data_IF_759537858928
#
_entry.id   IF_759537858928
#
_cell.length_a   1.000
_cell.length_b   1.000
_cell.length_c   1.000
_cell.angle_alpha   90.00
_cell.angle_beta   90.00
_cell.angle_gamma   90.00
#
_symmetry.space_group_name_H-M   'P 1'
#
loop_
_entity.id
_entity.type
_entity.pdbx_description
1 polymer ?
#
# COMPACT_ATOMS: atom_id res chain seq x y z
N UNK A 1 14.55 66.55 5.11
CA UNK A 1 13.58 65.92 4.18
C UNK A 1 13.62 64.95 3.40
N UNK A 2 14.57 64.34 3.81
CA UNK A 2 15.37 62.83 3.62
C UNK A 2 14.58 61.14 3.80
N UNK A 3 13.89 61.43 5.33
CA UNK A 3 13.72 60.44 5.77
C UNK A 3 11.98 59.44 5.47
N UNK A 4 11.63 59.84 4.44
CA UNK A 4 9.97 59.21 4.34
C UNK A 4 10.14 58.76 2.76
N UNK A 5 11.38 58.80 1.74
CA UNK A 5 11.81 57.83 0.86
C UNK A 5 11.58 56.42 0.61
N UNK A 6 12.27 56.56 1.81
CA UNK A 6 13.05 54.20 1.79
C UNK A 6 11.84 53.68 2.89
N UNK A 7 10.75 54.21 3.20
CA UNK A 7 9.32 53.52 3.72
C UNK A 7 8.51 53.27 2.16
N UNK A 8 8.48 53.49 1.44
CA UNK A 8 7.34 53.41 0.46
C UNK A 8 7.85 52.28 -0.58
N UNK A 9 9.29 52.55 -1.05
CA UNK A 9 10.12 51.63 -1.70
C UNK A 9 9.72 49.95 -0.80
N UNK A 10 9.68 50.20 0.47
CA UNK A 10 9.83 48.33 0.74
C UNK A 10 8.32 47.66 1.37
N UNK A 11 7.62 48.44 0.67
CA UNK A 11 6.47 48.03 0.86
C UNK A 11 5.66 47.30 -0.27
N UNK A 12 6.74 47.76 -1.16
CA UNK A 12 6.25 47.18 -2.85
C UNK A 12 6.73 45.92 -3.26
N UNK A 13 8.02 45.57 -2.81
CA UNK A 13 8.42 44.17 -2.61
C UNK A 13 7.78 43.24 -1.74
N UNK A 14 6.81 43.36 -0.90
CA UNK A 14 6.33 42.28 -0.43
C UNK A 14 5.26 41.72 -0.85
N UNK A 15 4.39 42.71 -1.73
CA UNK A 15 3.21 42.58 -3.04
C UNK A 15 3.97 41.61 -4.04
N UNK A 16 4.93 40.94 -4.28
CA UNK A 16 5.35 40.09 -5.71
C UNK A 16 5.60 38.75 -5.52
N UNK A 17 5.71 38.13 -4.29
CA UNK A 17 6.14 37.40 -4.03
C UNK A 17 4.53 36.23 -3.74
N UNK A 18 3.37 36.74 -4.13
CA UNK A 18 2.27 36.20 -3.56
C UNK A 18 1.39 35.49 -5.07
N UNK A 19 2.21 35.31 -5.63
CA UNK A 19 1.40 35.27 -7.39
C UNK A 19 1.86 34.08 -8.36
N UNK A 20 2.51 32.83 -7.30
CA UNK A 20 2.76 31.39 -8.40
C UNK A 20 2.22 30.53 -7.74
N UNK A 21 0.39 30.36 -8.28
CA UNK A 21 -0.08 29.29 -8.13
C UNK A 21 0.32 28.18 -9.02
N UNK A 22 1.01 27.20 -8.74
CA UNK A 22 1.50 26.25 -10.22
C UNK A 22 -0.32 26.10 -10.56
N UNK A 23 0.24 26.18 -11.91
CA UNK A 23 -1.56 26.16 -12.36
C UNK A 23 -1.71 24.51 -12.61
N UNK A 24 -3.02 24.30 -11.66
CA UNK A 24 -3.56 22.76 -12.18
C UNK A 24 -3.91 22.37 -13.61
N UNK A 25 -3.35 21.74 -14.05
CA UNK A 25 -3.21 20.48 -15.63
C UNK A 25 -4.87 20.40 -15.47
N UNK A 26 -5.11 21.12 -16.85
CA UNK A 26 -6.84 20.70 -16.67
C UNK A 26 -6.88 18.88 -16.41
N UNK A 27 -7.51 18.79 -15.82
CA UNK A 27 -8.16 16.99 -15.86
C UNK A 27 -8.97 17.12 -17.05
N UNK A 28 -8.04 16.53 -18.37
CA UNK A 28 -8.56 16.24 -19.45
C UNK A 28 -9.97 15.44 -19.14
N UNK A 29 -10.98 16.13 -19.14
CA UNK A 29 -12.58 15.35 -19.11
C UNK A 29 -12.34 14.27 -19.90
N UNK A 30 -12.59 12.77 -19.69
CA UNK A 30 -12.05 11.58 -19.99
C UNK A 30 -13.34 11.40 -20.72
N UNK A 31 -13.45 11.62 -21.81
CA UNK A 31 -14.75 11.35 -22.78
C UNK A 31 -15.12 10.03 -22.13
N UNK A 32 -16.13 9.79 -22.07
CA UNK A 32 -16.81 8.32 -21.96
C UNK A 32 -16.34 7.70 -23.42
N UNK A 33 -16.03 6.76 -23.57
CA UNK A 33 -16.22 6.00 -25.24
C UNK A 33 -17.47 5.87 -25.63
N UNK A 34 -17.62 5.68 -27.23
CA UNK A 34 -19.14 5.83 -27.76
C UNK A 34 -18.80 4.36 -27.41
N UNK A 35 -18.79 3.11 -27.10
CA UNK A 35 -19.27 1.86 -26.57
C UNK A 35 -20.71 2.01 -26.03
N UNK A 36 -21.36 2.90 -25.12
CA UNK A 36 -22.72 2.71 -24.63
C UNK A 36 -23.41 2.34 -25.43
N UNK A 37 -23.51 3.19 -26.61
CA UNK A 37 -24.77 3.39 -27.36
C UNK A 37 -24.92 2.24 -28.19
N UNK A 38 -23.50 1.29 -28.37
CA UNK A 38 -23.25 0.23 -29.02
C UNK A 38 -24.13 -0.95 -28.29
N UNK A 39 -23.83 -1.07 -27.10
CA UNK A 39 -24.62 -2.24 -26.60
C UNK A 39 -26.37 -2.26 -26.00
N UNK A 40 -26.93 -0.55 -26.48
CA UNK A 40 -27.79 -0.68 -26.46
C UNK A 40 -28.69 -1.56 -27.89
N UNK A 41 -27.87 -1.39 -29.13
CA UNK A 41 -27.89 -2.03 -30.28
C UNK A 41 -27.87 -3.58 -30.18
N UNK A 42 -26.97 -4.00 -29.09
CA UNK A 42 -25.90 -5.24 -29.29
C UNK A 42 -27.15 -6.51 -29.46
N UNK A 43 -28.39 -6.23 -29.35
CA UNK A 43 -29.90 -7.43 -29.69
C UNK A 43 -29.68 -7.91 -28.44
N UNK A 44 -29.09 -7.70 -27.48
CA UNK A 44 -29.36 -8.95 -26.04
C UNK A 44 -31.29 -8.61 -25.76
N UNK A 45 -31.80 -9.40 -25.31
CA UNK A 45 -32.94 -9.68 -24.82
C UNK A 45 -33.58 -9.44 -23.76
N UNK A 46 -32.52 -8.89 -22.49
CA UNK A 46 -32.64 -8.50 -21.44
C UNK A 46 -32.88 -6.69 -21.35
N UNK A 47 -32.47 -6.42 -22.09
CA UNK A 47 -32.69 -4.77 -22.92
C UNK A 47 -33.71 -4.42 -23.40
N UNK A 48 -34.77 -5.28 -23.61
CA UNK A 48 -36.05 -5.00 -24.08
C UNK A 48 -36.91 -4.80 -22.78
N UNK A 49 -36.52 -5.62 -21.75
CA UNK A 49 -37.79 -5.22 -20.60
C UNK A 49 -36.78 -4.26 -19.41
N UNK A 50 -35.36 -3.96 -19.40
CA UNK A 50 -34.59 -3.60 -18.51
C UNK A 50 -33.83 -1.84 -19.16
N UNK A 51 -33.81 -1.26 -18.65
CA UNK A 51 -32.55 -0.11 -19.10
C UNK A 51 -31.50 -0.72 -18.88
N UNK A 52 -30.40 0.05 -19.89
CA UNK A 52 -29.06 -0.25 -19.06
C UNK A 52 -28.56 0.60 -18.53
N UNK A 53 -29.18 1.94 -17.85
CA UNK A 53 -28.79 2.33 -17.16
C UNK A 53 -29.44 2.13 -15.69
N UNK A 54 -30.11 1.78 -15.38
CA UNK A 54 -30.50 0.91 -14.19
C UNK A 54 -29.39 -0.40 -14.14
N UNK A 55 -28.64 -0.56 -14.32
CA UNK A 55 -27.49 -1.61 -14.11
C UNK A 55 -25.95 -0.56 -13.67
N UNK A 56 -26.22 -0.33 -12.18
CA UNK A 56 -24.83 0.35 -11.84
C UNK A 56 -23.74 0.16 -12.41
N UNK A 57 -23.23 0.83 -13.03
CA UNK A 57 -21.68 0.48 -13.85
C UNK A 57 -21.05 1.48 -13.36
N UNK A 58 -21.17 2.22 -12.38
CA UNK A 58 -20.56 3.03 -11.65
C UNK A 58 -19.07 2.55 -10.82
N UNK A 59 -18.22 3.38 -11.13
CA UNK A 59 -17.07 3.41 -11.01
C UNK A 59 -16.17 3.53 -10.08
N UNK A 60 -16.58 4.12 -8.78
CA UNK A 60 -16.33 4.73 -7.91
C UNK A 60 -15.45 3.89 -6.72
N UNK A 61 -14.00 3.66 -7.55
CA UNK A 61 -13.54 3.03 -6.46
C UNK A 61 -13.82 1.31 -6.82
N UNK A 62 -14.65 0.44 -7.60
CA UNK A 62 -15.10 -0.54 -7.52
C UNK A 62 -14.87 -1.07 -8.66
N UNK A 63 -15.02 -1.74 -9.30
CA UNK A 63 -14.87 -2.78 -10.98
C UNK A 63 -15.95 -1.79 -12.04
N UNK A 64 -14.49 -1.54 -12.75
CA UNK A 64 -14.65 -0.58 -13.72
C UNK A 64 -15.69 -0.86 -14.88
N UNK A 65 -17.02 -1.08 -15.14
CA UNK A 65 -17.61 -1.83 -16.45
C UNK A 65 -17.06 -1.07 -17.72
N UNK A 66 -17.37 0.62 -17.88
CA UNK A 66 -16.92 1.27 -19.10
C UNK A 66 -15.34 0.63 -19.44
N UNK A 67 -14.48 0.28 -18.67
CA UNK A 67 -13.58 0.44 -18.90
C UNK A 67 -13.50 -1.15 -20.04
N UNK A 68 -13.85 -2.38 -19.19
CA UNK A 68 -13.94 -3.69 -19.88
C UNK A 68 -14.77 -3.50 -20.82
N UNK A 69 -15.87 -3.05 -21.01
CA UNK A 69 -17.18 -2.60 -22.20
C UNK A 69 -16.40 -2.37 -23.27
N UNK A 70 -15.13 -1.00 -23.01
CA UNK A 70 -14.58 -0.26 -24.05
C UNK A 70 -13.46 -1.86 -25.02
N UNK A 71 -13.01 -2.53 -24.43
CA UNK A 71 -12.24 -3.95 -25.17
C UNK A 71 -13.31 -4.49 -25.81
N UNK A 72 -14.37 -4.65 -26.01
CA UNK A 72 -15.88 -5.42 -26.42
C UNK A 72 -16.10 -6.40 -25.70
N UNK A 73 -15.71 -6.38 -24.49
CA UNK A 73 -16.40 -7.76 -23.32
C UNK A 73 -17.99 -7.71 -23.14
N UNK A 74 -18.95 -8.63 -23.55
CA UNK A 74 -19.83 -8.95 -23.49
C UNK A 74 -20.82 -9.23 -21.89
N UNK A 75 -21.40 -8.77 -21.22
CA UNK A 75 -21.81 -9.44 -19.88
C UNK A 75 -22.37 -10.71 -19.80
N UNK A 76 -22.56 -11.78 -20.72
CA UNK A 76 -22.28 -12.58 -20.39
C UNK A 76 -20.76 -13.50 -20.45
N UNK A 77 -20.21 -12.96 -20.90
CA UNK A 77 -18.73 -13.59 -20.73
C UNK A 77 -17.81 -13.15 -19.39
N UNK A 78 -18.88 -12.30 -18.45
CA UNK A 78 -18.43 -12.77 -16.92
C UNK A 78 -19.41 -12.92 -16.22
N UNK A 79 -20.51 -12.88 -16.69
CA UNK A 79 -21.74 -13.12 -15.81
C UNK A 79 -22.61 -14.32 -16.26
N UNK A 80 -22.82 -15.16 -15.15
CA UNK A 80 -23.59 -16.31 -15.44
C UNK A 80 -25.00 -15.75 -15.52
N UNK A 81 -26.22 -15.41 -16.57
CA UNK A 81 -27.23 -15.01 -16.43
C UNK A 81 -27.65 -16.10 -16.66
N UNK A 82 -28.92 -16.23 -15.17
CA UNK A 82 -29.93 -17.28 -15.57
C UNK A 82 -30.95 -15.95 -15.34
N UNK A 83 -32.14 -16.18 -16.22
CA UNK A 83 -33.40 -15.11 -17.14
C UNK A 83 -34.18 -15.03 -15.39
N UNK A 84 -34.35 -14.02 -14.40
CA UNK A 84 -35.03 -13.97 -13.94
C UNK A 84 -34.46 -14.25 -12.26
N UNK A 85 -33.62 -14.82 -12.43
CA UNK A 85 -32.84 -15.33 -10.97
C UNK A 85 -31.84 -14.83 -11.08
N UNK A 86 -30.64 -14.73 -9.36
CA UNK A 86 -29.39 -14.40 -9.48
C UNK A 86 -28.48 -14.45 -10.28
N UNK A 87 -27.80 -13.29 -10.84
CA UNK A 87 -26.64 -13.09 -11.51
C UNK A 87 -25.39 -13.56 -11.11
N UNK A 88 -24.76 -13.93 -11.38
CA UNK A 88 -23.68 -14.86 -10.52
C UNK A 88 -21.97 -14.40 -11.62
N UNK A 89 -20.89 -14.22 -10.57
CA UNK A 89 -20.14 -14.02 -11.11
C UNK A 89 -19.08 -15.32 -12.14
N UNK A 90 -18.85 -15.56 -13.16
CA UNK A 90 -18.07 -16.51 -13.29
C UNK A 90 -16.57 -15.61 -13.59
N UNK A 91 -15.60 -16.22 -12.47
CA UNK A 91 -14.54 -16.33 -11.63
C UNK A 91 -13.52 -16.41 -12.71
N UNK A 92 -13.76 -17.30 -13.37
CA UNK A 92 -12.37 -17.74 -14.21
C UNK A 92 -12.05 -16.73 -15.43
N UNK A 93 -13.01 -16.12 -15.64
CA UNK A 93 -13.00 -15.83 -17.37
C UNK A 93 -12.16 -14.32 -17.00
N UNK A 94 -11.64 -13.56 -15.94
CA UNK A 94 -10.92 -12.72 -15.74
C UNK A 94 -9.76 -13.17 -15.98
N UNK A 95 -9.18 -14.61 -15.69
CA UNK A 95 -8.02 -15.13 -15.70
C UNK A 95 -7.47 -15.11 -17.12
N UNK A 96 -8.36 -15.06 -18.13
CA UNK A 96 -8.01 -14.70 -19.49
C UNK A 96 -7.46 -13.42 -19.96
N UNK A 97 -7.31 -12.71 -19.40
CA UNK A 97 -6.76 -11.83 -19.10
C UNK A 97 -5.67 -11.09 -18.25
N UNK A 98 -6.15 -11.42 -17.34
CA UNK A 98 -5.56 -10.91 -15.91
C UNK A 98 -4.67 -11.78 -15.20
N UNK A 99 -3.55 -11.51 -14.82
CA UNK A 99 -2.52 -12.19 -14.00
C UNK A 99 -3.08 -12.09 -12.74
N UNK A 100 -3.96 -13.40 -12.55
CA UNK A 100 -4.58 -13.20 -11.11
C UNK A 100 -3.63 -14.49 -10.44
N UNK A 101 -2.72 -15.15 -10.89
CA UNK A 101 -2.06 -16.12 -9.80
C UNK A 101 -1.19 -15.71 -8.78
N UNK A 102 -0.55 -14.74 -8.79
CA UNK A 102 0.57 -13.83 -7.37
C UNK A 102 1.37 -12.70 -8.08
N UNK A 103 1.13 -11.51 -7.50
CA UNK A 103 1.56 -10.47 -7.45
C UNK A 103 2.20 -10.04 -6.18
N UNK A 104 3.69 -9.34 -6.27
CA UNK A 104 4.39 -9.23 -5.67
C UNK A 104 4.10 -7.23 -5.01
N UNK A 105 4.03 -6.70 -3.84
CA UNK A 105 3.86 -5.69 -2.89
C UNK A 105 5.38 -4.96 -2.60
N UNK A 106 6.06 -4.24 -3.13
CA UNK A 106 6.64 -3.30 -2.56
C UNK A 106 6.65 -2.67 -1.33
N UNK A 107 6.31 -3.52 -0.17
CA UNK A 107 6.05 -2.93 0.68
C UNK A 107 7.37 -2.23 1.47
N UNK A 108 8.02 -0.98 1.61
CA UNK A 108 9.17 -0.61 2.42
C UNK A 108 10.28 -1.36 2.00
N UNK A 109 10.34 -1.84 1.24
CA UNK A 109 11.89 -2.44 1.17
C UNK A 109 12.18 -3.94 1.68
N UNK A 110 10.72 -4.59 1.98
CA UNK A 110 10.55 -5.74 2.32
C UNK A 110 9.28 -6.16 1.73
N UNK A 111 9.57 -7.29 0.19
CA UNK A 111 8.41 -7.43 -0.92
C UNK A 111 7.48 -8.21 -0.03
N UNK A 112 6.25 -8.29 -0.09
CA UNK A 112 5.42 -9.12 -0.01
C UNK A 112 4.61 -9.97 -1.14
N UNK A 113 4.49 -11.18 -1.01
CA UNK A 113 3.94 -12.09 -2.29
C UNK A 113 2.46 -12.31 -1.80
N UNK A 114 1.81 -11.83 -2.83
CA UNK A 114 0.03 -12.48 -2.51
C UNK A 114 -0.45 -13.22 -3.49
N UNK A 115 -0.70 -14.17 -3.49
CA UNK A 115 -1.37 -15.68 -4.33
C UNK A 115 -3.02 -15.37 -4.47
N UNK A 116 -3.36 -14.77 -5.47
CA UNK A 116 -5.11 -14.99 -5.71
C UNK A 116 -5.40 -16.38 -5.90
N UNK A 117 -4.81 -17.38 -6.38
CA UNK A 117 -5.32 -18.46 -6.67
C UNK A 117 -5.11 -19.51 -5.40
N UNK A 118 -4.48 -19.08 -4.45
CA UNK A 118 -4.66 -19.63 -3.07
C UNK A 118 -6.06 -19.27 -2.16
N UNK A 119 -6.14 -17.71 -2.41
CA UNK A 119 -7.15 -17.28 -1.53
C UNK A 119 -8.88 -17.79 -2.48
N UNK A 120 -8.73 -17.78 -3.54
CA UNK A 120 -10.31 -18.05 -4.44
C UNK A 120 -10.40 -19.64 -4.48
N UNK A 121 -9.52 -20.10 -3.80
CA UNK A 121 -9.64 -21.43 -3.59
C UNK A 121 -10.98 -22.21 -2.61
N UNK A 122 -10.82 -20.47 -1.86
CA UNK A 122 -11.84 -21.12 -0.43
C UNK A 122 -12.73 -19.38 -0.23
N UNK A 123 -12.76 -18.48 -1.19
CA UNK A 123 -12.69 -17.27 -0.76
C UNK A 123 -14.17 -16.69 -2.14
N UNK A 124 -14.88 -15.91 -2.41
CA UNK A 124 -15.08 -15.42 -3.14
C UNK A 124 -14.97 -14.18 -3.61
N UNK A 125 -14.66 -13.49 -4.82
CA UNK A 125 -14.30 -11.69 -5.00
C UNK A 125 -14.75 -11.12 -4.00
N UNK A 126 -16.24 -10.97 -3.45
CA UNK A 126 -17.01 -9.94 -3.09
C UNK A 126 -16.44 -10.22 -1.62
N UNK A 127 -15.93 -11.14 -0.78
CA UNK A 127 -15.58 -10.98 0.45
C UNK A 127 -14.47 -10.52 0.93
N UNK A 128 -13.61 -10.04 -0.43
CA UNK A 128 -12.11 -9.45 -0.28
C UNK A 128 -12.53 -7.59 -1.07
N UNK A 129 -13.11 -7.81 -2.16
CA UNK A 129 -13.15 -6.43 -2.96
C UNK A 129 -15.00 -6.11 -2.62
N UNK A 130 -15.32 -4.88 -3.26
CA UNK A 130 -14.76 -3.74 -2.90
C UNK A 130 -14.13 -3.39 -1.31
N UNK A 131 -14.25 -4.70 -0.32
CA UNK A 131 -14.60 -3.54 1.49
C UNK A 131 -13.38 -3.73 2.11
N UNK A 132 -12.49 -4.83 1.48
CA UNK A 132 -11.03 -5.28 2.36
C UNK A 132 -10.30 -4.07 1.44
N UNK A 133 -10.33 -4.75 0.13
CA UNK A 133 -9.25 -4.31 -0.54
C UNK A 133 -10.25 -3.75 -2.42
N UNK A 134 -9.54 -2.51 -2.64
CA UNK A 134 -10.08 -1.70 -3.93
C UNK A 134 -9.51 -2.79 -5.08
N UNK A 135 -10.49 -2.48 -6.25
CA UNK A 135 -9.85 -3.61 -7.29
C UNK A 135 -8.72 -3.54 -8.35
N UNK A 136 -8.24 -2.00 -7.96
CA UNK A 136 -6.84 -1.61 -8.63
C UNK A 136 -5.90 -1.72 -7.65
N UNK A 137 -4.94 -1.96 -8.48
CA UNK A 137 -3.50 -2.51 -7.36
C UNK A 137 -2.77 -0.63 -7.17
N UNK A 138 -2.50 -0.74 -6.13
CA UNK A 138 -1.32 0.30 -5.16
C UNK A 138 -3.16 1.10 -4.39
N UNK A 139 -3.90 0.98 -4.75
CA UNK A 139 -5.09 1.87 -4.23
C UNK A 139 -5.06 1.55 -2.73
N UNK A 140 -4.93 0.79 -2.06
CA UNK A 140 -5.04 0.06 -0.98
C UNK A 140 -3.69 0.15 0.27
N UNK A 141 -4.11 1.00 0.61
CA UNK A 141 -2.53 1.26 2.09
C UNK A 141 -2.75 0.31 2.82
N UNK A 142 -1.88 -0.78 2.95
CA UNK A 142 -1.28 -1.36 3.49
C UNK A 142 -0.89 -1.60 4.90
N UNK A 143 -0.50 -1.41 5.95
CA UNK A 143 0.22 -1.30 6.87
C UNK A 143 0.33 -2.25 7.87
N UNK A 144 1.72 -2.36 8.24
CA UNK A 144 1.73 -3.43 9.78
C UNK A 144 1.07 -3.99 10.84
N UNK A 145 0.83 -2.41 11.14
CA UNK A 145 0.19 -1.61 12.39
C UNK A 145 -1.08 -2.16 12.04
N UNK A 146 -1.73 -1.95 10.87
CA UNK A 146 -3.25 -1.96 10.56
C UNK A 146 -3.69 -3.66 10.71
N UNK A 147 -2.61 -4.58 9.82
CA UNK A 147 -2.76 -5.94 9.82
C UNK A 147 -2.77 -6.46 11.38
N UNK A 148 -2.09 -6.13 12.47
CA UNK A 148 -1.68 -6.55 13.39
C UNK A 148 -2.81 -5.80 14.36
N UNK A 149 -3.25 -5.14 13.72
CA UNK A 149 -4.55 -4.67 14.55
C UNK A 149 -5.91 -5.52 14.49
N UNK A 150 -5.96 -6.34 13.51
CA UNK A 150 -6.73 -7.32 12.36
C UNK A 150 -7.91 -6.83 11.56
N UNK A 151 -6.91 -5.56 11.05
CA UNK A 151 -7.38 -4.79 9.64
C UNK A 151 -6.93 -5.58 8.28
N UNK A 152 -7.05 -5.30 7.30
CA UNK A 152 -6.98 -6.08 6.26
C UNK A 152 -6.94 -7.41 5.65
N UNK A 153 -5.47 -7.80 5.66
CA UNK A 153 -5.00 -9.20 5.73
C UNK A 153 -5.31 -10.03 6.96
N UNK A 154 -4.47 -9.14 8.14
CA UNK A 154 -4.81 -9.45 9.70
C UNK A 154 -6.01 -9.52 9.99
N UNK A 155 -7.38 -9.36 9.10
CA UNK A 155 -8.92 -10.16 8.95
C UNK A 155 -8.93 -11.52 9.48
N UNK A 156 -8.13 -11.82 8.72
CA UNK A 156 -8.02 -13.88 8.51
C UNK A 156 -6.74 -14.48 8.82
N UNK A 157 -5.37 -13.37 8.65
CA UNK A 157 -4.14 -13.62 8.89
C UNK A 157 -4.34 -13.35 10.56
N UNK A 158 -4.99 -14.09 11.38
CA UNK A 158 -4.99 -13.56 12.97
C UNK A 158 -4.91 -14.99 13.72
N UNK A 159 -4.27 -16.13 13.24
CA UNK A 159 -3.71 -17.39 13.91
C UNK A 159 -4.88 -18.14 14.06
N UNK A 160 -6.13 -17.50 13.79
CA UNK A 160 -7.22 -18.89 14.09
C UNK A 160 -7.77 -19.30 12.53
N UNK A 161 -8.10 -18.16 11.58
CA UNK A 161 -9.02 -18.62 10.78
C UNK A 161 -7.83 -18.54 9.70
N UNK A 162 -6.51 -17.89 9.59
CA UNK A 162 -5.37 -18.72 8.82
C UNK A 162 -4.09 -18.52 9.72
N UNK A 163 -3.14 -18.42 9.09
CA UNK A 163 -1.54 -18.17 10.01
C UNK A 163 -1.75 -16.52 10.22
N UNK A 164 -0.77 -17.11 11.44
CA UNK A 164 -0.75 -15.31 12.25
C UNK A 164 -0.03 -14.21 10.94
N UNK A 165 -0.34 -12.83 11.10
CA UNK A 165 0.30 -11.67 10.72
C UNK A 165 1.74 -11.46 10.80
N UNK A 166 2.12 -12.58 12.62
CA UNK A 166 2.95 -12.68 13.18
C UNK A 166 4.27 -12.86 12.56
N UNK A 167 3.74 -14.34 11.74
CA UNK A 167 4.85 -15.05 11.04
C UNK A 167 5.35 -14.56 9.73
N UNK A 168 5.99 -13.37 9.72
CA UNK A 168 6.60 -12.64 9.05
C UNK A 168 6.91 -13.64 7.25
N UNK A 169 7.28 -14.66 7.56
CA UNK A 169 8.16 -15.06 6.29
C UNK A 169 6.99 -16.04 5.59
N UNK A 170 5.88 -15.88 6.22
CA UNK A 170 4.58 -16.50 5.42
C UNK A 170 4.52 -15.48 4.35
N UNK A 171 4.82 -14.09 4.31
CA UNK A 171 4.39 -13.14 3.26
C UNK A 171 5.60 -12.41 2.43
N UNK A 172 6.88 -12.36 3.85
CA UNK A 172 7.60 -11.42 2.90
C UNK A 172 9.10 -12.66 2.76
N UNK A 173 10.09 -12.21 1.79
CA UNK A 173 10.99 -13.01 1.85
C UNK A 173 12.07 -11.78 2.64
N UNK A 174 12.13 -12.99 3.50
CA UNK A 174 13.10 -12.14 4.41
C UNK A 174 14.63 -12.61 3.91
N UNK A 175 14.82 -12.75 2.79
CA UNK A 175 16.59 -13.03 2.18
C UNK A 175 17.21 -11.53 2.09
N UNK A 176 16.13 -10.68 2.03
CA UNK A 176 16.42 -8.99 1.94
C UNK A 176 17.14 -8.65 3.44
N UNK A 177 16.89 -9.14 4.17
CA UNK A 177 17.31 -9.04 5.60
C UNK A 177 18.53 -8.91 5.96
N UNK A 178 19.27 -10.17 5.03
CA UNK A 178 20.40 -10.48 5.25
C UNK A 178 21.87 -9.38 5.29
N UNK A 179 21.49 -8.38 4.38
CA UNK A 179 22.21 -7.38 4.41
C UNK A 179 22.21 -6.23 5.06
N UNK A 180 23.49 -5.90 5.39
CA UNK A 180 23.38 -4.46 6.55
C UNK A 180 23.13 -3.38 6.17
N UNK A 181 21.89 -2.63 7.43
CA UNK A 181 21.41 -1.51 7.18
C UNK A 181 22.37 -0.35 7.67
N UNK A 182 22.41 0.46 6.40
CA UNK A 182 23.19 2.13 6.92
C UNK A 182 22.19 3.23 7.68
N UNK A 183 22.57 3.60 8.39
CA UNK A 183 22.00 4.83 8.90
C UNK A 183 22.93 6.13 9.09
N UNK A 184 22.47 7.16 8.04
CA UNK A 184 23.31 8.47 8.11
C UNK A 184 23.37 8.99 9.55
N UNK A 185 24.69 9.09 9.79
CA UNK A 185 25.30 9.63 11.33
C UNK A 185 26.21 11.37 11.47
N UNK A 186 25.55 11.96 10.42
CA UNK A 186 25.86 13.50 10.40
C UNK A 186 27.34 13.29 10.01
N UNK A 187 28.17 13.85 10.64
CA UNK A 187 29.83 13.83 10.50
C UNK A 187 30.45 12.61 10.56
N UNK A 188 29.96 11.70 11.40
CA UNK A 188 30.35 10.01 11.71
C UNK A 188 30.14 9.19 10.64
N UNK A 189 31.01 8.35 10.41
CA UNK A 189 30.75 7.23 9.46
C UNK A 189 29.27 6.60 10.31
N UNK A 190 28.56 5.72 8.69
CA UNK A 190 27.32 5.45 9.00
C UNK A 190 27.12 4.24 10.29
N UNK A 191 25.99 4.31 10.38
CA UNK A 191 25.97 3.43 11.60
C UNK A 191 25.33 1.97 10.91
N UNK A 192 25.92 1.12 10.83
CA UNK A 192 25.90 -0.16 10.47
C UNK A 192 24.98 -1.14 11.48
N UNK A 193 23.67 -1.97 10.91
CA UNK A 193 23.12 -2.75 11.42
C UNK A 193 22.91 -3.99 10.94
N UNK A 194 22.82 -4.92 11.47
CA UNK A 194 22.96 -6.24 10.86
C UNK A 194 21.58 -6.98 11.45
N UNK A 195 20.65 -6.89 10.91
CA UNK A 195 19.77 -8.27 11.23
C UNK A 195 19.94 -9.27 11.58
N UNK A 196 20.93 -9.75 10.14
CA UNK A 196 21.50 -11.46 10.35
C UNK A 196 21.89 -11.17 11.63
N UNK A 197 22.48 -10.84 12.07
CA UNK A 197 23.41 -11.16 13.94
C UNK A 197 22.41 -11.13 14.60
N UNK A 198 21.22 -10.49 15.18
CA UNK A 198 20.12 -10.02 15.91
C UNK A 198 19.16 -11.20 15.48
N UNK A 199 18.74 -11.52 14.53
CA UNK A 199 18.24 -12.38 14.18
C UNK A 199 18.33 -14.12 14.38
N UNK A 200 19.55 -13.93 14.69
CA UNK A 200 20.22 -15.63 14.93
C UNK A 200 19.92 -15.60 16.56
N UNK A 201 19.70 -14.44 17.07
CA UNK A 201 19.64 -14.79 18.56
C UNK A 201 17.91 -14.34 18.80
N UNK A 202 17.10 -13.90 18.25
CA UNK A 202 16.00 -13.29 18.83
C UNK A 202 14.76 -13.06 17.79
N UNK A 203 13.59 -13.38 17.87
CA UNK A 203 12.41 -13.43 17.44
C UNK A 203 12.30 -11.97 17.06
N UNK A 204 11.78 -11.78 15.74
CA UNK A 204 11.17 -10.31 15.36
C UNK A 204 10.48 -9.45 16.29
N UNK A 205 9.35 -10.18 17.12
CA UNK A 205 8.58 -9.52 17.98
C UNK A 205 9.69 -9.08 19.09
N UNK A 206 10.62 -9.10 19.72
CA UNK A 206 11.53 -8.31 20.50
C UNK A 206 12.44 -7.24 20.54
N UNK A 207 11.71 -6.81 19.15
CA UNK A 207 12.44 -5.51 18.70
C UNK A 207 10.59 -4.37 17.88
N UNK A 208 9.95 -5.61 17.34
CA UNK A 208 9.08 -5.09 16.51
C UNK A 208 7.18 -4.96 17.47
N UNK A 209 6.47 -3.82 17.02
CA UNK A 209 6.76 -2.79 16.94
C UNK A 209 7.67 -1.50 18.24
N UNK A 210 7.75 -2.63 19.39
CA UNK A 210 7.99 -1.61 20.44
C UNK A 210 9.26 -1.15 20.61
N UNK A 211 10.07 -1.55 20.01
CA UNK A 211 11.83 -0.68 20.09
C UNK A 211 11.28 0.05 18.78
N UNK A 212 11.45 -0.83 17.38
CA UNK A 212 11.59 -0.04 16.25
C UNK A 212 9.55 -0.23 15.48
N UNK A 213 9.85 0.45 14.54
CA UNK A 213 8.27 0.65 13.75
C UNK A 213 9.25 -0.47 13.03
N UNK A 214 8.03 -1.00 11.98
CA UNK A 214 8.18 -1.83 10.60
C UNK A 214 8.51 -0.63 9.57
N UNK A 215 8.80 0.44 9.37
CA UNK A 215 9.43 1.57 8.56
C UNK A 215 10.91 2.37 8.97
N UNK A 216 11.56 1.63 7.85
CA UNK A 216 13.48 2.39 8.32
C UNK A 216 13.25 4.01 8.61
N UNK A 217 13.36 4.56 9.34
CA UNK A 217 13.60 5.76 9.69
C UNK A 217 12.34 5.69 10.40
N UNK A 218 11.00 5.77 10.88
CA UNK A 218 10.19 5.50 11.28
C UNK A 218 9.82 5.29 12.71
N UNK A 219 10.99 5.58 13.55
CA UNK A 219 11.46 5.08 14.90
C UNK A 219 11.80 6.49 15.73
N UNK A 220 12.49 7.70 14.55
CA UNK A 220 13.07 8.80 14.92
C UNK A 220 14.63 8.70 15.81
N UNK A 221 14.87 7.50 15.84
CA UNK A 221 16.33 7.33 16.88
C UNK A 221 17.06 8.25 16.81
N UNK A 222 17.57 8.95 17.74
CA UNK A 222 18.79 9.42 17.77
C UNK A 222 19.87 9.32 18.92
N UNK A 223 21.18 9.46 19.00
CA UNK A 223 21.91 9.33 19.68
C UNK A 223 21.80 8.95 21.14
N UNK A 224 21.41 10.20 21.67
CA UNK A 224 21.23 10.78 23.47
C UNK A 224 19.41 9.70 23.95
N UNK A 225 19.26 9.41 22.87
CA UNK A 225 17.77 8.38 23.21
C UNK A 225 18.38 6.88 23.55
N UNK A 226 19.93 6.36 23.05
CA UNK A 226 20.45 5.46 22.76
C UNK A 226 20.84 5.44 24.65
N UNK A 227 21.95 6.74 25.10
CA UNK A 227 22.34 6.76 26.35
C UNK A 227 21.32 6.65 27.32
N UNK A 228 19.95 7.09 26.97
CA UNK A 228 18.98 6.95 27.73
C UNK A 228 18.60 5.73 27.65
N UNK A 229 19.03 4.71 27.37
CA UNK A 229 18.98 3.28 26.93
C UNK A 229 17.43 3.03 26.51
N UNK A 230 17.23 4.21 25.52
CA UNK A 230 16.16 3.61 24.05
C UNK A 230 16.62 2.95 22.93
N UNK A 231 15.58 2.30 22.11
CA UNK A 231 16.19 1.38 21.15
C UNK A 231 17.31 0.76 21.51
N UNK A 232 18.37 1.19 20.16
CA UNK A 232 19.84 0.16 20.49
C UNK A 232 20.11 -0.02 21.97
N UNK A 233 20.03 1.14 22.83
CA UNK A 233 20.50 1.16 23.76
C UNK A 233 20.29 0.40 24.96
N UNK A 234 18.64 -0.23 25.20
CA UNK A 234 18.05 -1.11 25.27
C UNK A 234 19.07 -2.05 25.98
N UNK A 235 19.36 -3.01 24.90
CA UNK A 235 20.11 -4.47 24.92
C UNK A 235 21.99 -3.56 25.18
N UNK A 236 22.77 -2.20 24.09
CA UNK A 236 23.59 -2.06 23.96
C UNK A 236 23.96 -0.86 25.54
N UNK A 237 23.72 -1.72 26.22
CA UNK A 237 24.23 -1.25 28.12
C UNK A 237 25.60 -1.13 28.37
N UNK A 238 26.05 -1.95 27.57
CA UNK A 238 27.46 -2.49 28.78
C UNK A 238 27.34 -3.92 29.19
N UNK A 239 26.30 -4.42 29.42
CA UNK A 239 25.98 -5.40 30.88
C UNK A 239 25.26 -6.47 29.45
N UNK A 240 24.50 -6.32 28.97
CA UNK A 240 23.60 -7.34 28.16
C UNK A 240 24.20 -7.44 26.23
N UNK A 241 24.63 -6.59 26.29
CA UNK A 241 25.89 -6.43 24.82
C UNK A 241 26.57 -5.30 25.46
N UNK A 242 27.55 -4.86 24.10
CA UNK A 242 28.49 -3.94 24.31
C UNK A 242 27.90 -2.54 24.52
N UNK A 243 28.68 -1.74 25.02
CA UNK A 243 27.81 -0.30 25.49
C UNK A 243 28.19 0.56 24.17
N UNK A 244 26.71 1.09 24.35
CA UNK A 244 26.52 2.09 23.05
C UNK A 244 27.73 3.65 23.25
N UNK A 245 28.36 3.27 24.22
CA UNK A 245 29.33 4.43 23.81
C UNK A 245 30.85 4.00 23.19
N UNK A 246 30.90 2.98 22.87
CA UNK A 246 31.63 2.10 22.03
C UNK A 246 31.21 2.44 20.63
N UNK A 247 31.72 3.92 19.61
CA UNK A 247 30.93 4.81 19.16
C UNK A 247 31.81 3.59 17.66
N UNK A 248 32.50 2.76 17.66
CA UNK A 248 33.13 2.42 16.11
C UNK A 248 32.80 1.34 16.22
N UNK A 249 31.92 0.41 17.22
CA UNK A 249 31.04 -0.95 17.34
C UNK A 249 29.81 -0.78 16.31
N UNK A 250 29.02 0.54 15.57
CA UNK A 250 28.22 1.07 15.14
C UNK A 250 28.71 1.72 13.99
N UNK A 251 29.85 2.34 14.24
CA UNK A 251 29.70 3.97 12.90
C UNK A 251 31.59 2.99 12.53
N UNK A 252 31.20 2.58 11.36
CA UNK A 252 32.54 2.08 10.79
C UNK A 252 31.84 1.74 9.03
#
# INVERSE_FOLDING_TARGET
>A
MARKIAILSLILLLFACNRWKPAEKPVAEEKEPPVLASLQDSGMPCFKCHSYEKFSLDSKGKFSHPKHLGFGVHCNQCHIIVPHKEMTLNKDTCSNCHNLTAFTYAASGLPVTFSHQNHQKKYNCSECHPKLFQMKKGTSNITMDEMLKGENCGRCHNGRIAFSAKDCAKCHNLSVLKKDFTYPAGDMAPAVFSHQVHTAMFACSSCHPSLFKYKRGGSGMKMDDLYQNKFCGKCHDGKTAFASTECQRCHR
#
